data_IF_357571084516
#
_entry.id   IF_357571084516
#
_cell.length_a   1.000
_cell.length_b   1.000
_cell.length_c   1.000
_cell.angle_alpha   90.00
_cell.angle_beta   90.00
_cell.angle_gamma   90.00
#
_symmetry.space_group_name_H-M   'P 1'
#
loop_
_entity.id
_entity.type
_entity.pdbx_description
1 polymer ?
#
# COMPACT_ATOMS: atom_id res chain seq x y z
N UNK A 1 -50.35 6.83 7.09
CA UNK A 1 -49.48 5.92 6.67
C UNK A 1 -48.36 6.41 6.33
N UNK A 2 -47.49 6.99 7.34
CA UNK A 2 -45.84 7.10 7.16
C UNK A 2 -45.12 6.48 6.46
N UNK A 3 -44.80 6.77 5.32
CA UNK A 3 -43.95 5.74 5.04
C UNK A 3 -42.35 5.75 5.25
N UNK A 4 -41.85 4.63 6.14
CA UNK A 4 -40.20 5.21 6.69
C UNK A 4 -39.67 4.75 6.15
N UNK A 5 -38.94 5.16 4.76
CA UNK A 5 -38.04 4.52 4.08
C UNK A 5 -36.85 5.03 4.29
N UNK A 6 -36.18 4.33 5.64
CA UNK A 6 -34.87 4.45 5.86
C UNK A 6 -33.94 4.41 4.18
N UNK A 7 -32.88 5.83 4.52
CA UNK A 7 -31.94 5.65 3.20
C UNK A 7 -30.93 4.63 3.31
N UNK A 8 -30.92 3.72 2.47
CA UNK A 8 -29.71 3.39 1.79
C UNK A 8 -28.42 4.05 1.53
N UNK A 9 -27.53 3.88 2.24
CA UNK A 9 -26.17 4.56 3.11
C UNK A 9 -25.34 3.39 2.27
N UNK A 10 -24.90 3.73 0.58
CA UNK A 10 -23.51 2.79 -0.11
C UNK A 10 -22.51 2.38 1.42
N UNK A 11 -22.40 0.97 1.46
CA UNK A 11 -21.14 0.20 2.24
C UNK A 11 -20.00 0.60 2.02
N UNK A 12 -19.03 1.51 2.43
CA UNK A 12 -17.74 1.63 1.52
C UNK A 12 -17.31 0.55 1.59
N UNK A 13 -15.97 -0.32 1.06
CA UNK A 13 -15.25 -1.20 1.43
C UNK A 13 -14.79 -0.85 2.52
N UNK A 14 -14.47 -1.77 3.41
CA UNK A 14 -13.33 -1.35 4.59
C UNK A 14 -12.17 -1.27 4.18
N UNK A 15 -11.38 -0.64 4.37
CA UNK A 15 -9.75 -0.62 3.46
C UNK A 15 -8.98 -2.27 4.16
N UNK A 16 -8.76 -2.39 3.13
CA UNK A 16 -7.92 -3.88 3.48
C UNK A 16 -6.46 -3.41 4.05
N UNK A 17 -6.92 -3.68 5.40
CA UNK A 17 -5.69 -4.04 6.22
C UNK A 17 -4.22 -4.83 4.96
N UNK A 18 -3.24 -4.23 5.23
CA UNK A 18 -2.15 -4.07 4.75
C UNK A 18 -1.09 -5.13 5.55
N UNK A 19 -1.14 -6.62 5.76
CA UNK A 19 -0.39 -7.18 6.47
C UNK A 19 1.08 -8.15 5.75
N UNK A 20 2.07 -7.76 6.49
CA UNK A 20 3.61 -8.73 6.19
C UNK A 20 4.03 -9.17 7.44
N UNK A 21 3.89 -11.10 6.69
CA UNK A 21 4.29 -12.04 7.32
C UNK A 21 5.72 -12.26 7.61
N UNK A 22 6.15 -11.85 8.85
CA UNK A 22 7.21 -11.75 9.57
C UNK A 22 8.09 -13.07 9.08
N UNK A 23 7.79 -14.22 8.87
CA UNK A 23 8.84 -15.30 8.34
C UNK A 23 9.46 -14.81 6.85
N UNK A 24 8.51 -13.95 5.69
CA UNK A 24 9.57 -13.61 4.77
C UNK A 24 10.51 -12.49 4.81
N UNK A 25 11.76 -13.31 4.62
CA UNK A 25 12.93 -12.06 4.53
C UNK A 25 13.05 -10.80 3.93
N UNK A 26 11.47 -10.22 2.37
CA UNK A 26 11.68 -9.46 2.61
C UNK A 26 10.50 -8.53 3.46
N UNK A 27 9.71 -9.34 3.97
CA UNK A 27 8.95 -8.06 5.10
C UNK A 27 9.87 -7.82 6.44
N UNK A 28 10.89 -8.98 6.82
CA UNK A 28 11.59 -8.19 7.83
C UNK A 28 12.85 -7.03 7.50
N UNK A 29 12.76 -6.72 5.96
CA UNK A 29 13.55 -5.60 5.74
C UNK A 29 12.70 -4.60 5.75
N UNK A 30 11.47 -3.91 5.90
CA UNK A 30 10.34 -3.17 5.31
C UNK A 30 10.91 -2.16 5.80
N UNK A 31 11.32 -1.69 7.06
CA UNK A 31 11.89 -0.52 7.83
C UNK A 31 12.93 0.26 6.76
N UNK A 32 14.09 -0.57 6.20
CA UNK A 32 15.05 -0.27 5.44
C UNK A 32 14.79 -0.33 3.80
N UNK A 33 13.95 -0.57 3.61
CA UNK A 33 13.13 -0.88 1.94
C UNK A 33 12.92 0.71 2.12
N UNK A 34 11.54 0.77 2.81
CA UNK A 34 11.22 1.94 3.09
C UNK A 34 11.45 3.34 3.21
N UNK A 35 12.56 3.37 4.24
CA UNK A 35 13.65 4.35 4.06
C UNK A 35 14.86 4.43 2.63
N UNK A 36 15.25 3.62 1.91
CA UNK A 36 15.71 3.45 0.75
C UNK A 36 14.62 4.38 -0.45
N UNK A 37 13.30 3.83 -0.36
CA UNK A 37 12.65 4.34 -1.14
C UNK A 37 12.28 5.79 -0.88
N UNK A 38 12.68 6.34 0.04
CA UNK A 38 11.73 7.69 0.89
C UNK A 38 13.12 8.76 -0.30
N UNK A 39 14.74 8.01 0.21
CA UNK A 39 15.67 8.82 0.14
C UNK A 39 16.18 8.73 -1.24
N UNK A 40 15.49 7.84 -1.84
CA UNK A 40 16.21 7.20 -3.70
C UNK A 40 14.62 6.71 -4.49
N UNK A 41 14.29 7.37 -5.46
CA UNK A 41 13.55 7.43 -6.79
C UNK A 41 13.41 6.29 -6.87
N UNK A 42 14.51 5.76 -7.33
CA UNK A 42 14.82 4.27 -7.92
C UNK A 42 15.62 3.44 -6.74
N UNK A 43 15.29 2.23 -6.58
CA UNK A 43 15.85 1.47 -5.75
C UNK A 43 16.23 -0.42 -6.21
N UNK A 44 17.05 -0.80 -6.17
CA UNK A 44 17.44 -2.43 -7.04
C UNK A 44 17.30 -3.24 -5.50
N UNK A 45 16.42 -4.46 -5.35
CA UNK A 45 16.21 -5.19 -4.33
C UNK A 45 16.15 -6.47 -5.13
N UNK A 46 17.60 -7.12 -4.46
CA UNK A 46 17.68 -8.12 -5.11
C UNK A 46 17.51 -9.47 -3.86
N UNK A 47 17.23 -10.91 -4.18
CA UNK A 47 17.11 -11.80 -3.34
C UNK A 47 17.01 -13.06 -4.23
N UNK A 48 17.15 -13.86 -3.67
CA UNK A 48 15.88 -15.65 -4.01
C UNK A 48 15.07 -15.70 -4.29
N UNK A 49 14.83 -16.41 -4.82
CA UNK A 49 13.22 -17.04 -5.48
C UNK A 49 12.43 -17.50 -4.02
N UNK A 50 11.34 -17.28 -3.45
CA UNK A 50 11.12 -17.49 -2.55
C UNK A 50 10.92 -16.28 -1.50
N UNK A 51 11.87 -15.68 -1.57
CA UNK A 51 12.16 -13.91 -0.32
C UNK A 51 11.12 -13.16 0.14
N UNK A 52 9.96 -13.13 -1.37
CA UNK A 52 8.87 -12.41 -0.94
C UNK A 52 9.06 -11.09 -1.64
N UNK A 53 9.77 -10.81 -2.78
CA UNK A 53 10.12 -9.89 -3.46
C UNK A 53 8.84 -9.06 -4.37
N UNK A 54 8.43 -10.50 -5.34
CA UNK A 54 6.91 -10.02 -6.24
C UNK A 54 5.85 -9.69 -4.96
N UNK A 55 5.71 -10.54 -4.19
CA UNK A 55 4.10 -10.47 -3.26
C UNK A 55 4.31 -8.86 -2.05
N UNK A 56 5.86 -9.00 -2.03
CA UNK A 56 5.53 -7.48 -0.78
C UNK A 56 6.09 -6.29 -1.00
N UNK A 57 7.22 -6.58 -1.89
CA UNK A 57 7.18 -4.88 -2.14
C UNK A 57 6.33 -3.74 -2.93
N UNK A 58 5.12 -4.25 -3.97
CA UNK A 58 4.15 -3.98 -4.22
C UNK A 58 3.24 -3.20 -2.81
N UNK A 59 3.00 -4.78 -1.99
CA UNK A 59 2.29 -4.05 -0.85
C UNK A 59 2.98 -2.83 0.42
N UNK A 60 4.55 -3.34 0.43
CA UNK A 60 5.16 -2.03 0.85
C UNK A 60 5.01 -0.69 0.24
N UNK A 61 5.22 -0.77 -1.21
CA UNK A 61 4.87 0.54 -1.94
C UNK A 61 3.21 0.99 -1.92
N UNK A 62 2.43 0.02 -1.62
CA UNK A 62 0.94 0.33 -1.09
C UNK A 62 0.86 1.19 -0.08
N UNK A 63 1.67 0.57 1.06
CA UNK A 63 1.16 0.98 2.25
C UNK A 63 2.30 2.74 2.70
N UNK A 64 3.24 2.55 1.56
CA UNK A 64 3.48 3.94 1.39
C UNK A 64 2.69 4.73 0.80
N UNK A 65 1.98 4.84 0.45
CA UNK A 65 0.59 5.94 -0.77
C UNK A 65 1.16 5.88 -1.80
N UNK A 66 1.87 4.47 -2.25
CA UNK A 66 2.64 4.70 -3.83
C UNK A 66 2.03 4.16 -4.82
N UNK A 67 0.60 3.17 -4.48
CA UNK A 67 -0.17 2.43 -5.33
C UNK A 67 -0.89 2.56 -6.03
N UNK A 68 -0.97 2.71 -7.59
CA UNK A 68 -1.77 2.97 -8.25
C UNK A 68 -2.59 1.82 -8.80
N UNK A 69 -3.53 1.85 -8.59
CA UNK A 69 -4.75 1.73 -10.08
C UNK A 69 -6.18 2.14 -8.90
N UNK A 70 -6.81 3.18 -8.86
CA UNK A 70 -7.91 3.28 -8.60
C UNK A 70 -7.68 4.40 -7.11
N UNK A 71 -6.60 4.47 -6.54
CA UNK A 71 -6.20 5.57 -5.46
C UNK A 71 -6.36 7.12 -6.49
N UNK A 72 -7.25 7.33 -5.36
CA UNK A 72 -7.12 9.16 -5.85
C UNK A 72 -5.65 10.05 -5.59
N UNK A 73 -4.92 10.25 -6.11
CA UNK A 73 -4.05 11.36 -6.37
C UNK A 73 -4.57 12.15 -5.72
N UNK A 74 -3.83 12.66 -4.47
CA UNK A 74 -4.11 13.51 -3.28
C UNK A 74 -3.26 15.04 -4.48
N UNK A 75 -3.94 16.00 -5.21
CA UNK A 75 -3.46 16.75 -5.68
C UNK A 75 -2.55 17.73 -5.50
N UNK A 76 -2.56 17.91 -3.89
CA UNK A 76 -2.03 18.45 -2.82
C UNK A 76 -0.95 17.88 -2.21
N UNK A 77 -0.35 16.31 -2.50
CA UNK A 77 0.73 15.68 -2.12
C UNK A 77 1.70 16.28 -2.82
N UNK A 78 3.02 16.52 -1.78
CA UNK A 78 4.29 16.42 -2.40
C UNK A 78 5.07 15.68 -3.73
N UNK A 79 5.35 16.93 -4.42
CA UNK A 79 5.65 15.99 -5.85
C UNK A 79 6.79 14.99 -5.49
N UNK A 80 7.35 14.67 -4.66
CA UNK A 80 8.09 13.11 -4.22
C UNK A 80 6.97 11.80 -4.20
N UNK A 81 5.59 12.18 -3.80
CA UNK A 81 4.76 11.24 -3.76
C UNK A 81 3.83 11.23 -4.93
N UNK A 82 3.77 12.31 -6.19
CA UNK A 82 3.00 12.06 -7.54
C UNK A 82 3.51 11.00 -8.73
#
# INVERSE_FOLDING_TARGET
>A
MANSSTPYLPVLPEPTQITFPEALPVSGKRDEIEAALRAHQVIIVCGETGSGKTTQLPKIAMAMGRGGWGQPRDPNAPRHLR
#
